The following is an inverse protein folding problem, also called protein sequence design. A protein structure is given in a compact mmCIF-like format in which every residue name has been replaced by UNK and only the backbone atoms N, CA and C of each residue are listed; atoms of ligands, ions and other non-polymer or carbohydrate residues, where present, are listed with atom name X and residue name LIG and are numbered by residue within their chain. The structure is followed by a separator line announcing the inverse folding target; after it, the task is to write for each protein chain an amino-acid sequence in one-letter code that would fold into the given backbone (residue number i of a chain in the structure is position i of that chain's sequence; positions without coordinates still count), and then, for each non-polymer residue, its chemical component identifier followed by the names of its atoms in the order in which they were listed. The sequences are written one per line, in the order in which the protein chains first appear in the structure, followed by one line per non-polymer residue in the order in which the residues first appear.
data_IF_876396988272
#
_entry.id   IF_876396988272
#
_cell.length_a   1.000
_cell.length_b   1.000
_cell.length_c   1.000
_cell.angle_alpha   90.00
_cell.angle_beta   90.00
_cell.angle_gamma   90.00
#
_symmetry.space_group_name_H-M   'P 1'
#
loop_
_entity.id
_entity.type
_entity.pdbx_description
1 polymer ?
#
# COMPACT_ATOMS: atom_id res chain seq x y z
N UNK A 1 10.82 2.25 -6.60
CA UNK A 1 10.90 0.39 -6.94
C UNK A 1 10.84 -0.03 -5.46
N UNK A 2 10.11 -0.55 -5.43
CA UNK A 2 9.46 -1.38 -3.94
C UNK A 2 10.33 -1.94 -2.93
N UNK A 3 10.45 -1.23 -2.18
CA UNK A 3 11.78 -1.72 -0.87
C UNK A 3 10.97 -3.66 -0.96
N UNK A 4 12.35 -4.06 -0.96
CA UNK A 4 12.41 -5.51 -0.30
C UNK A 4 11.63 -6.10 0.71
N UNK A 5 11.29 -5.41 1.78
CA UNK A 5 11.17 -6.02 2.51
C UNK A 5 9.44 -5.73 3.09
N UNK A 6 8.88 -4.71 1.37
CA UNK A 6 7.90 -4.75 1.32
C UNK A 6 7.33 -5.80 0.32
N UNK A 7 8.20 -6.70 -0.30
CA UNK A 7 7.70 -7.36 -1.30
C UNK A 7 6.56 -8.53 -0.47
N UNK A 8 5.82 -8.66 -1.23
CA UNK A 8 4.79 -10.26 -0.71
C UNK A 8 5.02 -11.09 -1.72
N UNK A 9 4.95 -12.09 -1.39
CA UNK A 9 5.01 -13.29 -2.50
C UNK A 9 4.76 -14.76 -1.85
N UNK A 10 4.50 -15.82 -2.25
CA UNK A 10 4.59 -17.34 -1.55
C UNK A 10 5.80 -17.95 -2.45
N UNK A 11 6.46 -18.95 -1.93
CA UNK A 11 6.94 -19.61 -2.45
C UNK A 11 6.46 -20.85 -2.65
N UNK A 12 6.43 -21.79 -3.78
CA UNK A 12 5.80 -22.46 -4.34
C UNK A 12 7.25 -23.67 -4.86
N UNK A 13 7.92 -24.49 -4.17
CA UNK A 13 9.47 -25.36 -4.66
C UNK A 13 10.08 -24.20 -4.51
N UNK A 14 10.96 -24.67 -5.75
CA UNK A 14 12.12 -23.57 -6.82
C UNK A 14 11.29 -22.06 -7.32
N UNK A 15 9.92 -21.79 -7.67
CA UNK A 15 9.06 -20.90 -8.04
C UNK A 15 9.02 -19.43 -6.63
N UNK A 16 9.20 -18.72 -6.91
CA UNK A 16 8.45 -17.58 -6.25
C UNK A 16 7.60 -16.75 -7.44
N UNK A 17 6.11 -16.86 -6.13
CA UNK A 17 4.72 -16.31 -6.84
C UNK A 17 4.53 -15.17 -6.38
N UNK A 18 4.68 -13.74 -6.81
CA UNK A 18 4.21 -12.85 -6.57
C UNK A 18 2.84 -12.51 -5.68
N UNK A 19 2.42 -12.32 -4.30
CA UNK A 19 1.25 -12.25 -4.42
C UNK A 19 0.34 -10.78 -4.87
N UNK A 20 -0.31 -11.19 -5.48
CA UNK A 20 -1.23 -9.75 -6.61
C UNK A 20 -2.14 -9.37 -5.64
N UNK A 21 -2.99 -8.32 -5.21
CA UNK A 21 -3.89 -7.89 -4.22
C UNK A 21 -4.91 -8.13 -5.73
N UNK A 22 -6.33 -8.69 -4.96
CA UNK A 22 -7.58 -8.74 -6.13
C UNK A 22 -7.96 -7.24 -6.37
N UNK A 23 -8.00 -7.00 -7.46
CA UNK A 23 -9.23 -5.83 -7.86
C UNK A 23 -10.66 -6.11 -7.30
N UNK A 24 -10.87 -5.76 -6.28
CA UNK A 24 -12.41 -5.74 -5.72
C UNK A 24 -12.90 -4.39 -4.95
N UNK A 25 -14.04 -4.46 -4.75
CA UNK A 25 -14.64 -3.19 -4.17
C UNK A 25 -13.82 -2.96 -2.74
N UNK A 26 -13.65 -4.10 -1.80
CA UNK A 26 -12.83 -4.20 -0.93
C UNK A 26 -11.18 -3.15 -0.71
N UNK A 27 -10.99 -3.58 -1.67
CA UNK A 27 -9.24 -3.72 -2.16
C UNK A 27 -9.34 -1.78 -2.75
N UNK A 28 -10.29 -1.47 -3.70
CA UNK A 28 -10.45 -0.47 -4.07
C UNK A 28 -11.20 1.00 -3.07
N UNK A 29 -11.93 0.75 -2.03
CA UNK A 29 -12.23 1.28 -0.91
C UNK A 29 -10.55 1.47 0.07
N UNK A 30 -10.56 0.72 0.15
CA UNK A 30 -8.92 1.10 1.15
C UNK A 30 -7.92 1.51 0.17
N UNK A 31 -7.99 1.58 -1.25
CA UNK A 31 -6.73 2.60 -2.05
C UNK A 31 -7.56 3.88 -2.11
N UNK A 32 -8.85 3.99 -2.26
CA UNK A 32 -9.51 5.31 -2.09
C UNK A 32 -9.72 5.76 -0.92
N UNK A 33 -9.44 5.09 0.16
CA UNK A 33 -9.13 6.05 1.46
C UNK A 33 -7.42 6.62 1.57
N UNK A 34 -6.88 5.73 1.15
CA UNK A 34 -5.02 6.14 1.06
C UNK A 34 -5.18 6.89 0.28
N UNK A 35 -5.72 7.06 -0.64
CA UNK A 35 -5.79 8.47 -1.84
C UNK A 35 -6.06 9.70 -1.24
N UNK A 36 -7.44 9.83 -0.63
CA UNK A 36 -7.95 10.91 0.19
C UNK A 36 -7.06 11.44 1.47
N UNK A 37 -6.53 10.55 2.55
CA UNK A 37 -5.46 11.05 3.39
C UNK A 37 -4.39 11.46 2.81
N UNK A 38 -3.43 11.76 1.51
CA UNK A 38 -2.33 11.64 1.08
C UNK A 38 -3.16 13.22 0.16
N UNK A 39 -4.40 13.18 -0.52
CA UNK A 39 -4.80 14.14 -0.87
C UNK A 39 -4.92 15.93 -0.52
N UNK A 40 -5.74 15.09 1.19
CA UNK A 40 -6.01 16.44 2.06
C UNK A 40 -4.73 16.70 3.38
N UNK A 41 -3.66 15.68 3.14
CA UNK A 41 -2.24 15.67 4.02
C UNK A 41 -1.28 17.17 2.81
N UNK A 42 -1.87 17.41 1.55
CA UNK A 42 -0.95 18.84 0.95
C UNK A 42 -1.30 19.61 1.35
N UNK A 43 0.37 20.31 1.43
CA UNK A 43 0.59 21.70 2.13
C UNK A 43 0.74 21.28 3.93
N UNK A 44 1.20 20.17 4.10
CA UNK A 44 1.50 20.18 5.21
C UNK A 44 3.17 19.40 5.22
N UNK A 45 2.93 18.89 6.70
CA UNK A 45 4.50 18.62 7.01
C UNK A 45 4.26 16.89 6.42
N UNK A 46 5.22 16.09 6.34
CA UNK A 46 5.40 14.85 6.34
C UNK A 46 5.16 14.09 7.85
N UNK A 47 5.52 14.74 8.58
CA UNK A 47 5.50 14.32 10.02
C UNK A 47 3.90 14.20 10.13
N UNK A 48 3.02 14.72 9.67
CA UNK A 48 1.75 14.77 10.28
C UNK A 48 0.81 14.10 9.20
N UNK A 49 1.43 13.69 7.92
CA UNK A 49 0.76 12.32 6.91
C UNK A 49 1.60 11.13 7.72
N UNK A 50 2.43 11.30 8.20
CA UNK A 50 2.89 9.93 9.33
C UNK A 50 1.92 8.96 9.99
N UNK A 51 1.45 10.61 11.01
CA UNK A 51 0.38 10.43 12.15
C UNK A 51 -0.90 9.70 11.85
N UNK A 52 -1.17 9.93 10.16
CA UNK A 52 -2.30 9.78 9.92
C UNK A 52 -2.20 7.95 9.37
N UNK A 53 -0.93 7.93 8.90
CA UNK A 53 -0.73 6.57 8.54
C UNK A 53 -0.21 5.58 9.41
N UNK A 54 0.16 5.81 10.42
CA UNK A 54 0.64 5.33 11.76
C UNK A 54 -0.89 4.55 12.55
#
# INVERSE_FOLDING_TARGET
MLPTDLLISRQNGEEIIPKRLLINNQTCAMAAELICCFIEATGTTQGELDRKLS
#
